data_IF_402354229322
#
_entry.id   IF_402354229322
#
_cell.length_a   1.000
_cell.length_b   1.000
_cell.length_c   1.000
_cell.angle_alpha   90.00
_cell.angle_beta   90.00
_cell.angle_gamma   90.00
#
_symmetry.space_group_name_H-M   'P 1'
#
loop_
_entity.id
_entity.type
_entity.pdbx_description
1 polymer ?
#
# COMPACT_ATOMS: atom_id res chain seq x y z
N UNK A 1 62.61 -7.24 50.79
CA UNK A 1 62.93 -8.74 50.41
C UNK A 1 61.52 -9.41 49.47
N UNK A 2 61.79 -8.81 47.98
CA UNK A 2 62.93 -9.70 47.00
C UNK A 2 62.62 -8.29 45.35
N UNK A 3 63.57 -8.61 45.03
CA UNK A 3 64.32 -8.67 43.39
C UNK A 3 63.90 -8.99 42.72
N UNK A 4 63.00 -8.66 41.83
CA UNK A 4 62.56 -9.88 40.69
C UNK A 4 63.55 -9.37 39.17
N UNK A 5 64.45 -10.07 38.94
CA UNK A 5 65.46 -9.90 37.81
C UNK A 5 64.75 -9.57 36.22
N UNK A 6 66.06 -8.59 35.49
CA UNK A 6 65.63 -8.51 34.26
C UNK A 6 65.73 -9.37 33.19
N UNK A 7 66.06 -10.69 33.54
CA UNK A 7 66.20 -11.84 32.92
C UNK A 7 64.99 -12.49 32.35
N UNK A 8 63.74 -12.14 33.21
CA UNK A 8 62.56 -12.78 32.98
C UNK A 8 61.79 -12.21 32.62
N UNK A 9 61.87 -11.20 32.03
CA UNK A 9 61.30 -9.97 31.22
C UNK A 9 61.65 -10.33 29.41
N UNK A 10 62.75 -10.81 28.92
CA UNK A 10 63.15 -11.11 27.35
C UNK A 10 62.84 -12.92 26.97
N UNK A 11 62.45 -13.83 27.81
CA UNK A 11 62.23 -15.11 27.62
C UNK A 11 60.61 -14.33 27.19
N UNK A 12 59.50 -13.83 27.43
CA UNK A 12 58.53 -13.50 27.14
C UNK A 12 58.33 -12.67 26.22
N UNK A 13 58.86 -12.22 25.70
CA UNK A 13 59.26 -11.72 23.91
C UNK A 13 59.98 -12.04 22.97
N UNK A 14 60.12 -13.30 23.48
CA UNK A 14 60.96 -13.79 22.45
C UNK A 14 59.48 -15.07 22.04
N UNK A 15 58.42 -15.26 22.13
CA UNK A 15 57.34 -16.70 21.90
C UNK A 15 56.68 -15.78 20.76
N UNK A 16 56.81 -14.61 19.89
CA UNK A 16 56.27 -13.48 19.12
C UNK A 16 56.59 -13.66 17.59
N UNK A 17 57.46 -14.30 17.25
CA UNK A 17 58.11 -14.46 16.28
C UNK A 17 58.40 -15.73 15.41
N UNK A 18 57.18 -16.58 15.50
CA UNK A 18 57.13 -17.87 14.89
C UNK A 18 55.98 -18.24 14.54
N UNK A 19 55.12 -17.35 14.09
CA UNK A 19 53.85 -18.24 13.27
C UNK A 19 54.19 -17.47 11.78
N UNK A 20 54.33 -18.42 10.96
CA UNK A 20 54.60 -18.30 9.14
C UNK A 20 53.08 -18.52 9.15
N UNK A 21 52.75 -17.70 7.98
CA UNK A 21 51.31 -17.97 7.09
C UNK A 21 50.32 -18.76 7.48
N UNK A 22 49.52 -17.80 7.70
CA UNK A 22 47.35 -18.17 6.82
C UNK A 22 46.94 -16.68 7.32
N UNK A 23 46.79 -16.20 6.44
CA UNK A 23 46.01 -14.83 6.36
C UNK A 23 46.12 -14.30 5.17
N UNK A 24 46.42 -14.52 3.68
CA UNK A 24 46.32 -13.57 2.76
C UNK A 24 45.63 -14.42 1.85
N UNK A 25 44.84 -15.30 1.87
CA UNK A 25 43.33 -15.31 1.10
C UNK A 25 42.29 -14.78 1.48
N UNK A 26 42.36 -13.03 1.34
CA UNK A 26 41.25 -12.30 0.96
C UNK A 26 41.15 -12.71 -0.11
N UNK A 27 40.05 -13.66 -0.73
CA UNK A 27 39.11 -13.90 -2.08
C UNK A 27 38.83 -12.84 -1.91
N UNK A 28 39.17 -12.45 -2.94
CA UNK A 28 38.34 -11.08 -3.88
C UNK A 28 36.99 -11.80 -4.42
N UNK A 29 36.22 -12.06 -3.76
CA UNK A 29 34.83 -12.39 -4.06
C UNK A 29 34.78 -11.00 -5.31
N UNK A 30 35.21 -11.33 -6.62
CA UNK A 30 34.31 -11.09 -7.72
C UNK A 30 33.07 -10.84 -7.05
N UNK A 31 32.42 -9.50 -6.95
CA UNK A 31 31.26 -9.35 -6.87
C UNK A 31 30.48 -10.08 -7.82
N UNK A 32 29.82 -11.05 -7.63
CA UNK A 32 28.65 -11.50 -8.74
C UNK A 32 27.97 -10.82 -8.82
N UNK A 33 27.66 -10.14 -10.20
CA UNK A 33 26.78 -9.47 -10.91
C UNK A 33 25.57 -10.04 -11.17
N UNK A 34 25.00 -11.60 -10.33
CA UNK A 34 23.95 -12.23 -10.54
C UNK A 34 22.80 -11.52 -9.70
N UNK A 35 21.37 -12.12 -9.91
CA UNK A 35 20.30 -11.49 -9.75
C UNK A 35 19.96 -11.88 -7.85
N UNK A 36 21.02 -13.23 -7.94
CA UNK A 36 20.70 -13.14 -6.11
C UNK A 36 21.40 -12.83 -4.92
N UNK A 37 22.57 -12.38 -5.77
CA UNK A 37 23.50 -11.48 -4.86
C UNK A 37 23.10 -10.10 -5.03
N UNK A 38 22.75 -9.56 -5.90
CA UNK A 38 22.21 -8.31 -6.27
C UNK A 38 20.83 -8.29 -5.51
N UNK A 39 19.67 -8.96 -4.94
CA UNK A 39 19.08 -9.04 -4.36
C UNK A 39 19.24 -9.20 -2.53
N UNK A 40 20.50 -9.72 -2.18
CA UNK A 40 20.92 -9.94 -1.30
C UNK A 40 21.67 -8.97 -0.83
N UNK A 41 22.80 -7.93 -1.78
CA UNK A 41 23.06 -6.68 -0.89
C UNK A 41 22.33 -5.78 -0.96
N UNK A 42 21.06 -5.84 -1.73
CA UNK A 42 19.74 -4.85 -1.66
C UNK A 42 19.09 -4.86 -0.18
N UNK A 43 18.73 -5.94 0.21
CA UNK A 43 18.29 -6.46 1.42
C UNK A 43 19.45 -5.92 2.47
N UNK A 44 20.76 -6.22 2.14
CA UNK A 44 21.75 -5.62 3.36
C UNK A 44 21.68 -3.87 3.52
N UNK A 45 21.78 -3.26 2.06
CA UNK A 45 21.68 -1.95 2.04
C UNK A 45 20.04 -1.16 2.91
N UNK A 46 19.06 -1.93 2.55
CA UNK A 46 17.91 -1.50 3.42
C UNK A 46 17.88 -1.39 4.19
N UNK A 47 18.13 -2.40 5.26
CA UNK A 47 18.48 -2.85 6.66
C UNK A 47 19.75 -2.23 7.31
N UNK A 48 20.34 -1.51 6.51
CA UNK A 48 21.41 -0.65 6.45
C UNK A 48 20.72 0.93 6.79
N UNK A 49 19.53 1.00 6.28
CA UNK A 49 18.73 2.46 6.22
C UNK A 49 19.40 3.04 4.80
N UNK A 50 19.71 2.66 4.05
CA UNK A 50 20.49 2.64 2.44
C UNK A 50 19.25 3.11 1.68
N UNK A 51 18.26 3.27 1.62
CA UNK A 51 17.07 2.80 0.51
C UNK A 51 17.74 3.02 -0.75
N UNK A 52 18.16 3.93 -0.93
CA UNK A 52 18.16 4.49 -2.07
C UNK A 52 19.28 3.60 -2.87
N UNK A 53 20.44 3.13 -2.37
CA UNK A 53 21.73 1.86 -3.02
C UNK A 53 20.64 0.13 -2.86
N UNK A 54 19.66 0.71 -1.56
CA UNK A 54 18.66 -0.86 -2.04
C UNK A 54 18.05 -0.71 -2.92
N UNK A 55 17.14 0.15 -3.40
CA UNK A 55 16.50 0.58 -4.91
C UNK A 55 17.48 0.25 -6.02
N UNK A 56 18.28 0.66 -6.35
CA UNK A 56 19.22 0.67 -7.50
C UNK A 56 19.66 -0.75 -7.37
N UNK A 57 19.65 -1.57 -6.34
CA UNK A 57 20.63 -2.69 -6.95
C UNK A 57 19.18 -3.73 -6.78
N UNK A 58 17.90 -3.38 -6.23
CA UNK A 58 16.64 -3.89 -6.47
C UNK A 58 16.57 -4.23 -8.27
N UNK A 59 16.59 -2.79 -8.60
CA UNK A 59 16.26 -2.13 -10.27
C UNK A 59 17.46 -3.58 -11.01
N UNK A 60 18.74 -3.30 -10.80
CA UNK A 60 19.75 -4.21 -11.19
C UNK A 60 19.81 -5.65 -11.53
N UNK A 61 18.93 -6.31 -10.03
CA UNK A 61 18.46 -7.31 -9.66
C UNK A 61 17.24 -7.85 -10.87
N UNK A 62 16.51 -7.22 -11.03
CA UNK A 62 14.93 -7.16 -11.96
C UNK A 62 15.30 -7.11 -13.25
N UNK A 63 16.71 -5.89 -13.73
CA UNK A 63 17.16 -6.00 -14.99
C UNK A 63 17.31 -7.67 -15.18
N UNK A 64 18.08 -8.22 -14.77
CA UNK A 64 18.92 -9.45 -14.73
C UNK A 64 17.80 -10.75 -14.98
N UNK A 65 16.68 -10.67 -13.54
CA UNK A 65 16.01 -11.79 -14.00
C UNK A 65 14.98 -10.92 -13.45
N UNK A 66 13.88 -10.34 -14.95
CA UNK A 66 12.52 -9.22 -15.03
C UNK A 66 10.95 -10.76 -14.71
N UNK A 67 11.40 -11.31 -14.00
CA UNK A 67 10.17 -12.82 -13.65
C UNK A 67 10.67 -13.13 -12.14
N UNK A 68 11.59 -12.33 -11.63
CA UNK A 68 11.56 -12.22 -10.07
C UNK A 68 10.53 -11.52 -9.10
N UNK A 69 9.14 -12.58 -8.57
CA UNK A 69 8.43 -11.94 -8.15
C UNK A 69 8.90 -11.56 -6.35
N UNK A 70 9.72 -12.05 -6.09
CA UNK A 70 10.46 -11.64 -5.08
C UNK A 70 11.10 -10.73 -4.75
N UNK A 71 11.79 -9.80 -6.04
CA UNK A 71 12.64 -8.55 -6.02
C UNK A 71 11.33 -7.61 -6.57
N UNK A 72 10.73 -7.79 -7.27
CA UNK A 72 9.55 -7.17 -7.39
C UNK A 72 9.06 -6.91 -6.14
N UNK A 73 8.38 -7.75 -5.14
CA UNK A 73 7.45 -7.40 -4.01
C UNK A 73 8.85 -6.49 -2.77
N UNK A 74 9.85 -6.89 -3.06
CA UNK A 74 11.03 -6.55 -2.37
C UNK A 74 11.25 -4.65 -2.85
N UNK A 75 11.42 -4.79 -3.79
CA UNK A 75 11.84 -3.31 -4.58
C UNK A 75 10.27 -2.33 -4.51
N UNK A 76 9.40 -3.22 -4.20
CA UNK A 76 7.98 -2.17 -4.11
C UNK A 76 7.91 -1.72 -2.70
N UNK A 77 8.27 -2.64 -1.61
CA UNK A 77 8.52 -2.49 -0.28
C UNK A 77 9.58 -1.17 -0.35
N UNK A 78 10.65 -1.55 -0.67
CA UNK A 78 11.55 0.06 -0.68
C UNK A 78 10.97 1.30 -1.63
N UNK A 79 10.38 1.18 -2.48
CA UNK A 79 9.93 2.52 -2.97
C UNK A 79 8.83 3.15 -1.93
N UNK A 80 8.35 2.55 -0.96
CA UNK A 80 7.03 2.75 -0.20
C UNK A 80 8.04 3.25 0.97
N UNK A 81 8.83 2.64 1.85
CA UNK A 81 9.75 2.59 2.33
C UNK A 81 10.55 4.45 2.10
N UNK A 82 11.07 4.65 0.68
CA UNK A 82 11.69 5.66 0.42
C UNK A 82 10.77 7.07 0.61
N UNK A 83 9.50 6.85 0.09
CA UNK A 83 8.27 7.93 -0.15
C UNK A 83 7.68 7.84 1.46
N UNK A 84 7.91 6.98 2.50
CA UNK A 84 7.01 7.17 3.73
C UNK A 84 5.72 6.36 3.95
N UNK A 85 5.96 5.66 2.56
CA UNK A 85 4.15 5.63 2.76
C UNK A 85 4.15 4.04 3.61
N UNK A 86 2.94 4.11 4.32
CA UNK A 86 2.84 3.17 5.10
C UNK A 86 1.02 2.40 5.07
N UNK A 87 0.63 1.53 5.46
CA UNK A 87 -0.21 0.90 6.33
C UNK A 87 -1.31 2.08 7.40
N UNK A 88 -0.47 2.89 7.47
CA UNK A 88 -1.15 4.34 8.65
C UNK A 88 -1.70 5.14 7.32
N UNK A 89 -0.83 5.05 6.31
CA UNK A 89 -1.93 6.06 5.25
C UNK A 89 -3.04 5.64 4.62
N UNK A 90 -3.32 4.14 4.73
CA UNK A 90 -5.13 3.96 4.59
C UNK A 90 -5.80 4.67 6.34
N UNK A 91 -5.55 4.00 7.47
CA UNK A 91 -6.00 4.68 8.53
C UNK A 91 -6.27 6.03 8.36
N UNK A 92 -5.15 7.21 7.93
CA UNK A 92 -5.25 8.42 8.08
C UNK A 92 -5.93 8.93 7.14
N UNK A 93 -6.08 8.35 5.45
CA UNK A 93 -7.40 8.72 4.74
C UNK A 93 -8.75 7.99 4.88
N UNK A 94 -8.80 6.66 5.45
CA UNK A 94 -9.77 6.39 5.87
C UNK A 94 -10.47 7.45 7.49
N UNK A 95 -9.85 7.44 8.13
CA UNK A 95 -10.16 8.88 9.22
C UNK A 95 -10.81 10.15 8.65
N UNK A 96 -10.21 10.39 7.49
CA UNK A 96 -10.32 12.32 6.69
C UNK A 96 -11.63 11.71 6.36
N UNK A 97 -11.67 10.61 5.50
CA UNK A 97 -12.99 10.39 4.83
C UNK A 97 -14.61 9.96 6.03
N UNK A 98 -14.20 9.18 7.01
CA UNK A 98 -14.91 8.97 7.94
C UNK A 98 -15.48 10.19 8.81
N UNK A 99 -14.14 10.64 9.22
CA UNK A 99 -14.60 11.75 10.54
C UNK A 99 -15.44 12.97 10.40
N UNK A 100 -16.50 12.65 10.81
CA UNK A 100 -17.53 14.30 11.63
C UNK A 100 -16.28 14.65 12.57
N UNK A 101 -15.72 15.67 11.74
CA UNK A 101 -15.35 16.82 12.48
C UNK A 101 -16.14 18.21 13.14
N UNK A 102 -16.26 18.21 14.04
CA UNK A 102 -17.41 19.09 15.12
C UNK A 102 -17.17 20.18 14.69
N UNK A 103 -17.05 21.19 13.88
CA UNK A 103 -17.66 22.84 13.98
C UNK A 103 -16.38 23.30 13.32
N UNK A 104 -15.32 22.98 12.55
CA UNK A 104 -14.69 23.75 11.93
C UNK A 104 -15.16 24.35 10.23
N UNK A 105 -15.95 25.49 10.51
CA UNK A 105 -16.65 25.59 8.72
C UNK A 105 -15.48 25.94 8.29
N UNK A 106 -14.72 24.82 7.27
CA UNK A 106 -13.69 25.09 6.16
C UNK A 106 -13.74 26.57 5.71
N UNK A 107 -13.52 27.67 5.50
CA UNK A 107 -13.53 29.04 4.91
C UNK A 107 -14.01 28.50 3.40
N UNK A 108 -15.62 28.87 3.26
CA UNK A 108 -15.93 28.43 1.78
C UNK A 108 -15.03 28.54 0.98
N UNK A 109 -14.94 27.44 0.38
CA UNK A 109 -13.90 27.24 -1.32
C UNK A 109 -14.83 28.11 -1.93
N UNK A 110 -13.94 28.94 -2.52
CA UNK A 110 -14.15 30.15 -3.26
C UNK A 110 -14.92 29.32 -4.73
N UNK A 111 -16.75 29.69 -4.56
CA UNK A 111 -17.23 29.09 -5.48
C UNK A 111 -17.04 28.90 -7.03
N UNK A 112 -16.92 27.23 -6.74
CA UNK A 112 -16.61 26.64 -8.29
C UNK A 112 -17.92 27.36 -9.47
N UNK A 113 -17.06 27.77 -10.27
CA UNK A 113 -18.01 28.95 -11.01
C UNK A 113 -19.40 28.04 -11.82
N UNK A 114 -20.18 28.31 -11.23
CA UNK A 114 -21.89 28.19 -11.92
C UNK A 114 -21.88 27.25 -12.40
N UNK A 115 -22.36 26.24 -11.32
CA UNK A 115 -23.21 24.55 -12.09
C UNK A 115 -24.51 25.51 -12.28
N UNK A 116 -24.79 25.51 -13.41
CA UNK A 116 -26.22 25.59 -14.03
C UNK A 116 -26.44 24.35 -14.66
N UNK A 117 -27.00 23.56 -14.10
CA UNK A 117 -27.75 22.17 -14.14
C UNK A 117 -28.01 21.42 -13.67
N UNK A 118 -27.55 20.83 -12.47
CA UNK A 118 -27.97 19.85 -11.18
C UNK A 118 -28.58 20.98 -10.20
N UNK A 119 -29.92 21.09 -9.34
CA UNK A 119 -29.71 21.52 -8.29
C UNK A 119 -29.46 20.52 -6.83
N UNK A 120 -28.05 20.73 -6.78
CA UNK A 120 -27.54 19.83 -5.89
C UNK A 120 -28.29 20.24 -4.48
N UNK A 121 -28.93 18.50 -3.87
CA UNK A 121 -30.14 18.74 -2.67
C UNK A 121 -29.28 19.16 -1.29
N UNK A 122 -28.14 18.52 -1.40
CA UNK A 122 -27.16 18.63 -0.05
C UNK A 122 -26.58 20.09 -0.12
N UNK A 123 -26.69 21.17 -1.29
CA UNK A 123 -26.33 22.59 -1.20
C UNK A 123 -27.50 23.27 -0.62
N UNK A 124 -28.42 22.91 -0.23
CA UNK A 124 -29.85 23.36 0.46
C UNK A 124 -29.94 22.95 1.68
N UNK A 125 -29.48 21.91 1.84
CA UNK A 125 -29.42 20.83 3.09
C UNK A 125 -28.65 21.78 4.36
N UNK A 126 -29.49 22.72 5.24
CA UNK A 126 -28.91 23.28 6.67
C UNK A 126 -27.99 21.91 7.43
N UNK A 127 -27.93 20.71 7.30
CA UNK A 127 -27.40 20.03 8.06
C UNK A 127 -26.24 19.40 7.38
N UNK A 128 -25.75 19.74 6.06
CA UNK A 128 -24.96 19.25 5.12
C UNK A 128 -23.65 20.11 5.41
N UNK A 129 -22.17 20.01 5.62
CA UNK A 129 -21.44 20.91 5.23
C UNK A 129 -20.67 20.64 3.78
N UNK A 130 -20.37 21.74 3.18
CA UNK A 130 -19.30 20.92 2.21
C UNK A 130 -17.92 20.86 3.03
N UNK A 131 -17.40 19.77 2.05
CA UNK A 131 -16.35 18.89 2.23
C UNK A 131 -15.58 19.16 0.98
N UNK A 132 -13.42 19.22 1.15
CA UNK A 132 -13.14 18.99 -0.04
C UNK A 132 -12.05 17.67 0.29
N UNK A 133 -12.20 16.77 -0.86
CA UNK A 133 -11.25 15.83 -0.24
C UNK A 133 -9.75 15.62 -0.40
N UNK A 134 -9.45 17.42 -0.82
CA UNK A 134 -7.91 17.38 -0.57
C UNK A 134 -7.36 18.07 0.46
N UNK A 135 -8.21 18.60 1.53
CA UNK A 135 -8.52 19.22 2.69
C UNK A 135 -7.64 18.19 3.70
N UNK A 136 -7.14 16.88 3.27
CA UNK A 136 -6.76 16.17 4.29
C UNK A 136 -5.22 17.22 4.98
N UNK A 137 -5.27 16.74 6.20
CA UNK A 137 -3.55 17.42 6.68
C UNK A 137 -2.77 15.80 5.63
N UNK A 138 -1.99 16.65 5.32
CA UNK A 138 -0.22 15.89 4.54
C UNK A 138 -0.51 15.62 3.32
N UNK A 139 -1.88 15.97 2.72
CA UNK A 139 -2.36 15.98 1.22
C UNK A 139 -1.47 16.25 0.31
N UNK A 140 -0.85 17.27 0.63
CA UNK A 140 0.53 17.79 -0.93
C UNK A 140 1.96 16.49 -0.78
N UNK A 141 2.25 16.04 0.34
CA UNK A 141 3.05 14.88 0.59
C UNK A 141 2.45 13.56 -0.40
N UNK A 142 1.63 13.11 -0.15
CA UNK A 142 0.66 12.36 -0.60
C UNK A 142 0.58 12.29 -2.01
N UNK A 143 0.41 13.55 -2.68
CA UNK A 143 -0.04 13.94 -4.20
C UNK A 143 1.21 13.72 -4.70
N UNK A 144 2.38 14.05 -3.92
CA UNK A 144 3.82 14.18 -4.33
C UNK A 144 4.35 12.84 -4.83
N UNK A 145 3.62 11.85 -4.20
CA UNK A 145 4.11 10.47 -4.38
C UNK A 145 3.36 9.64 -5.51
N UNK A 146 2.41 10.19 -5.86
CA UNK A 146 1.45 9.33 -7.01
C UNK A 146 1.73 8.40 -8.32
N UNK A 147 3.02 9.15 -8.52
CA UNK A 147 4.02 8.19 -9.15
C UNK A 147 5.09 6.76 -8.72
N UNK A 148 4.79 7.14 -7.46
CA UNK A 148 5.14 6.25 -6.40
C UNK A 148 4.50 5.10 -6.26
N UNK A 149 3.35 5.44 -6.38
CA UNK A 149 2.14 4.30 -5.91
C UNK A 149 1.51 3.96 -7.27
N UNK A 150 2.01 4.40 -8.50
CA UNK A 150 1.67 3.81 -10.17
C UNK A 150 2.45 2.82 -10.30
N UNK A 151 4.10 3.30 -10.17
CA UNK A 151 5.30 2.15 -9.94
C UNK A 151 5.23 1.06 -8.97
N UNK A 152 5.05 1.23 -7.99
CA UNK A 152 4.33 0.01 -7.31
C UNK A 152 3.28 -0.67 -7.71
N UNK A 153 2.28 -0.32 -8.34
CA UNK A 153 1.18 -1.19 -8.77
C UNK A 153 1.40 -2.29 -10.16
N UNK A 154 2.59 -1.13 -10.89
CA UNK A 154 3.19 -1.68 -11.92
C UNK A 154 4.15 -3.19 -11.32
N UNK A 155 4.60 -3.11 -10.53
CA UNK A 155 5.35 -4.02 -10.05
C UNK A 155 4.69 -5.45 -9.49
N UNK A 156 3.99 -4.77 -9.31
CA UNK A 156 2.61 -6.10 -8.55
C UNK A 156 1.68 -6.66 -9.33
N UNK A 157 1.20 -5.97 -10.18
CA UNK A 157 0.52 -6.30 -10.84
C UNK A 157 0.80 -7.48 -11.91
N UNK A 158 2.24 -8.34 -11.96
CA UNK A 158 2.69 -9.59 -11.86
C UNK A 158 2.37 -10.71 -10.73
N UNK A 159 1.81 -10.41 -10.18
CA UNK A 159 2.00 -11.46 -9.03
C UNK A 159 0.72 -11.18 -8.03
N UNK A 160 -0.23 -10.38 -7.89
CA UNK A 160 -1.41 -10.24 -7.78
C UNK A 160 -1.95 -10.82 -8.91
N UNK A 161 -2.84 -12.09 -8.56
CA UNK A 161 -3.60 -12.79 -9.35
C UNK A 161 -4.99 -12.23 -9.63
N UNK A 162 -5.65 -12.96 -10.96
CA UNK A 162 -6.82 -12.30 -11.23
C UNK A 162 -8.19 -12.19 -10.42
N UNK A 163 -7.57 -13.15 -9.19
CA UNK A 163 -8.97 -13.42 -8.66
C UNK A 163 -9.06 -12.04 -7.55
N UNK A 164 -8.17 -11.37 -7.25
CA UNK A 164 -8.45 -10.27 -6.42
C UNK A 164 -9.35 -9.12 -6.85
N UNK A 165 -9.29 -9.43 -8.36
CA UNK A 165 -9.25 -8.21 -9.21
C UNK A 165 -11.28 -8.34 -9.40
N UNK A 166 -11.66 -9.51 -9.55
CA UNK A 166 -12.85 -9.96 -10.18
C UNK A 166 -13.69 -9.44 -8.86
N UNK A 167 -13.36 -8.96 -7.32
CA UNK A 167 -14.25 -8.18 -6.35
C UNK A 167 -15.66 -7.60 -7.02
N UNK A 168 -17.03 -8.04 -7.44
CA UNK A 168 -17.87 -7.60 -7.93
C UNK A 168 -18.39 -6.63 -6.40
N UNK A 169 -18.84 -5.12 -6.77
CA UNK A 169 -19.89 -4.88 -5.72
C UNK A 169 -21.17 -5.17 -6.08
N UNK A 170 -21.56 -5.83 -6.49
CA UNK A 170 -23.35 -6.15 -6.44
C UNK A 170 -23.39 -7.59 -5.55
N UNK A 171 -22.12 -8.18 -5.93
CA UNK A 171 -21.99 -9.62 -5.45
C UNK A 171 -21.01 -10.52 -4.71
N UNK A 172 -20.46 -9.33 -4.42
CA UNK A 172 -18.75 -9.72 -3.90
C UNK A 172 -18.35 -10.03 -2.50
N UNK A 173 -19.84 -9.86 -1.93
CA UNK A 173 -20.00 -10.49 -0.16
C UNK A 173 -21.27 -10.98 -0.18
N UNK A 174 -21.08 -12.17 0.33
CA UNK A 174 -22.53 -12.73 0.84
C UNK A 174 -22.05 -13.30 2.56
N UNK A 175 -23.35 -13.26 3.16
CA UNK A 175 -23.15 -13.62 4.69
C UNK A 175 -21.95 -12.57 5.73
N UNK A 176 -21.62 -11.87 4.84
CA UNK A 176 -20.84 -10.84 6.06
C UNK A 176 -19.10 -11.48 5.36
N UNK A 177 -19.18 -12.23 4.00
CA UNK A 177 -17.90 -12.84 4.04
C UNK A 177 -17.52 -12.11 2.46
N UNK A 178 -16.07 -12.46 2.22
CA UNK A 178 -16.22 -12.13 0.76
C UNK A 178 -15.82 -13.09 -0.41
N UNK A 179 -16.95 -13.49 -1.26
CA UNK A 179 -16.84 -14.27 -2.00
C UNK A 179 -15.79 -14.22 -3.74
N UNK A 180 -14.55 -14.88 -3.15
CA UNK A 180 -13.37 -15.17 -4.33
C UNK A 180 -12.95 -16.55 -3.76
N UNK A 181 -11.72 -16.60 -4.78
CA UNK A 181 -11.14 -17.99 -5.10
C UNK A 181 -9.76 -18.32 -4.22
N UNK A 182 -9.89 -17.92 -2.81
CA UNK A 182 -8.75 -17.70 -1.63
C UNK A 182 -7.77 -18.46 -2.03
N UNK A 183 -7.68 -19.93 -1.66
CA UNK A 183 -7.37 -20.76 -2.10
C UNK A 183 -6.17 -20.73 -3.60
N UNK A 184 -7.14 -20.79 -4.66
CA UNK A 184 -6.31 -19.89 -6.07
C UNK A 184 -5.75 -19.11 -5.94
N UNK A 185 -6.15 -17.99 -5.31
CA UNK A 185 -5.01 -16.98 -5.48
C UNK A 185 -3.94 -17.42 -4.51
N UNK A 186 -3.95 -17.79 -3.10
CA UNK A 186 -2.70 -18.23 -2.51
C UNK A 186 -1.61 -19.23 -3.13
N UNK A 187 -2.27 -20.13 -3.80
CA UNK A 187 -1.49 -21.62 -4.76
C UNK A 187 -0.90 -20.45 -6.09
N UNK A 188 -1.54 -19.30 -6.64
CA UNK A 188 -0.78 -18.59 -7.63
C UNK A 188 0.43 -17.66 -6.95
N UNK A 189 0.23 -16.95 -5.80
CA UNK A 189 1.37 -16.32 -5.66
C UNK A 189 2.51 -17.30 -4.99
N UNK A 190 1.85 -18.19 -4.33
CA UNK A 190 2.92 -19.05 -3.71
C UNK A 190 3.71 -20.12 -5.12
N UNK A 191 3.32 -19.94 -6.58
CA UNK A 191 3.96 -20.64 -7.21
C UNK A 191 5.00 -19.96 -8.62
N UNK A 192 4.97 -18.29 -7.27
CA UNK A 192 6.00 -17.71 -7.62
C UNK A 192 7.40 -17.60 -6.56
N UNK A 193 7.56 -18.69 -5.75
CA UNK A 193 8.78 -19.04 -5.38
C UNK A 193 8.27 -18.18 -4.37
N UNK A 194 7.02 -17.25 -3.36
CA UNK A 194 7.17 -16.28 -2.23
C UNK A 194 7.00 -16.90 -1.41
N UNK A 195 7.22 -16.56 0.11
CA UNK A 195 7.02 -17.27 1.02
C UNK A 195 5.79 -16.93 1.47
N UNK A 196 4.65 -17.05 2.98
CA UNK A 196 3.65 -16.76 3.31
C UNK A 196 4.01 -15.54 3.69
N UNK A 197 5.10 -14.78 4.50
CA UNK A 197 5.45 -13.36 4.81
C UNK A 197 5.76 -12.48 3.53
N UNK A 198 6.60 -12.90 3.04
CA UNK A 198 6.18 -12.23 1.57
C UNK A 198 5.26 -11.95 0.70
N UNK A 199 4.15 -12.92 0.86
CA UNK A 199 2.45 -13.03 0.23
C UNK A 199 2.22 -11.74 1.12
N UNK A 200 2.01 -11.84 2.15
CA UNK A 200 0.99 -10.79 3.33
C UNK A 200 1.76 -9.60 3.21
N UNK A 201 3.12 -9.19 3.00
CA UNK A 201 3.95 -7.90 2.35
C UNK A 201 3.48 -7.41 1.14
N UNK A 202 3.41 -8.03 0.21
CA UNK A 202 2.88 -7.85 -1.54
C UNK A 202 1.33 -7.33 -0.95
N UNK A 203 0.44 -8.46 -0.74
CA UNK A 203 -0.81 -7.83 -0.20
C UNK A 203 -1.08 -6.62 0.64
N UNK A 204 0.00 -6.31 1.40
CA UNK A 204 -0.71 -5.06 2.55
C UNK A 204 0.09 -3.79 1.55
N UNK A 205 1.22 -3.99 0.40
CA UNK A 205 1.33 -2.76 -0.22
C UNK A 205 0.38 -2.74 -1.36
N UNK A 206 -0.32 -3.43 -1.98
CA UNK A 206 -1.17 -3.67 -3.21
C UNK A 206 -2.64 -3.36 -2.20
N UNK A 207 -2.86 -3.38 -1.40
CA UNK A 207 -4.13 -2.72 -0.46
C UNK A 207 -3.90 -0.85 -0.64
N UNK A 208 -2.54 -0.56 -0.11
CA UNK A 208 -2.21 0.82 0.60
C UNK A 208 -2.14 1.50 -1.14
N UNK A 209 -1.37 0.75 -2.45
CA UNK A 209 -1.40 1.35 -3.68
C UNK A 209 -2.86 1.66 -4.31
N UNK A 210 -3.53 0.60 -4.01
CA UNK A 210 -5.19 0.59 -4.17
C UNK A 210 -5.61 1.62 -3.85
N UNK A 211 -6.32 1.89 -2.81
CA UNK A 211 -6.13 2.87 -1.52
C UNK A 211 -5.90 4.25 -2.06
N UNK A 212 -4.93 4.79 -2.12
CA UNK A 212 -4.38 5.73 -2.59
C UNK A 212 -4.56 5.98 -4.12
N UNK A 213 -4.50 4.95 -5.20
CA UNK A 213 -4.71 5.26 -5.92
C UNK A 213 -6.57 5.99 -6.57
N UNK A 214 -7.34 5.16 -5.42
CA UNK A 214 -8.66 5.25 -5.57
C UNK A 214 -9.13 6.76 -5.59
N UNK A 215 -7.90 6.81 -3.84
CA UNK A 215 -8.15 8.04 -3.51
C UNK A 215 -7.63 9.42 -4.44
N UNK A 216 -6.71 9.21 -4.53
CA UNK A 216 -6.11 10.60 -5.90
C UNK A 216 -7.28 10.43 -6.90
N UNK A 217 -7.76 9.83 -7.57
CA UNK A 217 -8.66 9.73 -8.76
C UNK A 217 -9.93 10.52 -8.12
N UNK A 218 -10.64 10.30 -6.83
CA UNK A 218 -11.88 10.46 -5.85
C UNK A 218 -11.19 12.06 -5.36
N UNK A 219 -9.91 12.76 -5.16
CA UNK A 219 -9.56 13.96 -5.18
C UNK A 219 -9.19 15.29 -6.04
N UNK A 220 -8.87 14.25 -7.30
CA UNK A 220 -8.22 15.41 -8.33
C UNK A 220 -8.75 15.19 -9.53
N UNK A 221 -9.33 13.79 -10.01
CA UNK A 221 -9.65 13.60 -11.14
C UNK A 221 -10.91 13.82 -11.22
N UNK A 222 -11.62 13.48 -10.13
CA UNK A 222 -13.25 13.90 -10.28
C UNK A 222 -13.87 15.19 -9.50
N UNK A 223 -12.55 15.50 -8.36
CA UNK A 223 -13.05 16.85 -7.77
C UNK A 223 -13.09 18.00 -8.56
N UNK A 224 -13.01 18.58 -9.84
CA UNK A 224 -13.49 19.61 -10.82
C UNK A 224 -14.69 19.59 -11.22
N UNK A 225 -15.52 18.44 -11.42
CA UNK A 225 -16.70 17.91 -11.49
C UNK A 225 -17.88 17.78 -10.66
N UNK A 226 -17.31 17.73 -9.23
CA UNK A 226 -18.28 17.12 -8.19
C UNK A 226 -18.11 17.89 -6.75
N UNK A 227 -19.08 18.37 -6.37
CA UNK A 227 -18.87 18.90 -4.99
C UNK A 227 -19.75 17.98 -3.63
N UNK A 228 -18.90 17.91 -2.67
CA UNK A 228 -18.89 17.08 -1.81
C UNK A 228 -19.54 18.08 -0.63
N UNK A 229 -19.68 16.96 0.13
CA UNK A 229 -20.56 17.31 1.53
C UNK A 229 -20.58 16.29 2.46
N UNK A 230 -20.49 16.55 3.63
CA UNK A 230 -20.57 15.92 4.75
C UNK A 230 -22.10 15.93 5.60
N UNK A 231 -23.02 14.74 5.46
CA UNK A 231 -24.10 14.68 5.43
C UNK A 231 -24.25 14.55 7.29
N UNK A 232 -25.73 14.95 7.80
CA UNK A 232 -25.67 14.89 9.76
C UNK A 232 -25.21 13.10 10.08
N UNK A 233 -25.48 12.19 9.60
CA UNK A 233 -25.27 10.73 9.62
C UNK A 233 -24.22 10.32 9.50
N UNK A 234 -23.10 11.24 9.48
CA UNK A 234 -21.47 10.97 8.95
C UNK A 234 -21.42 10.34 7.57
N UNK A 235 -22.73 10.62 6.27
CA UNK A 235 -22.17 10.15 4.98
C UNK A 235 -21.79 11.25 4.47
N UNK A 236 -21.18 10.51 2.96
CA UNK A 236 -20.57 11.58 2.28
C UNK A 236 -21.92 11.97 1.01
N UNK A 237 -22.38 13.05 0.86
CA UNK A 237 -23.03 13.64 -0.13
C UNK A 237 -22.24 13.83 -1.49
N UNK A 238 -22.30 13.21 -2.99
CA UNK A 238 -21.47 13.84 -3.96
C UNK A 238 -22.80 14.31 -4.44
N UNK A 239 -22.11 15.53 -5.56
CA UNK A 239 -23.18 16.03 -6.66
C UNK A 239 -22.44 16.70 -7.82
N UNK A 240 -23.03 16.05 -8.60
CA UNK A 240 -21.94 15.65 -9.79
C UNK A 240 -23.20 17.00 -10.86
N UNK A 241 -22.52 17.51 -11.97
CA UNK A 241 -23.07 18.51 -13.29
C UNK A 241 -23.56 16.93 -14.52
N UNK A 242 -22.95 15.91 -14.27
CA UNK A 242 -23.05 14.69 -15.05
C UNK A 242 -22.96 13.52 -14.34
N UNK A 243 -23.75 13.19 -13.25
CA UNK A 243 -24.20 12.02 -12.57
C UNK A 243 -23.22 10.71 -13.23
N UNK A 244 -23.88 10.56 -14.74
CA UNK A 244 -23.92 9.34 -15.50
C UNK A 244 -22.23 9.07 -16.16
N UNK A 245 -21.92 10.01 -16.05
CA UNK A 245 -20.24 10.47 -16.81
C UNK A 245 -19.18 10.29 -15.31
N UNK A 246 -20.07 10.44 -14.19
CA UNK A 246 -18.75 10.57 -13.15
C UNK A 246 -19.54 8.91 -12.82
N UNK A 247 -20.55 8.30 -12.92
CA UNK A 247 -20.43 6.82 -12.98
C UNK A 247 -19.23 6.05 -13.56
N UNK A 248 -19.23 6.02 -14.93
CA UNK A 248 -18.65 5.47 -15.43
C UNK A 248 -17.15 5.87 -15.12
N UNK A 249 -16.98 7.12 -14.91
CA UNK A 249 -15.19 6.95 -14.39
C UNK A 249 -14.86 6.64 -12.95
N UNK A 250 -15.97 6.62 -11.90
CA UNK A 250 -15.56 5.85 -10.69
C UNK A 250 -15.42 4.16 -10.58
N UNK A 251 -16.22 3.62 -11.81
CA UNK A 251 -15.91 1.87 -12.09
C UNK A 251 -14.28 1.30 -11.64
N UNK A 252 -13.76 2.28 -12.03
CA UNK A 252 -12.37 1.85 -11.91
C UNK A 252 -12.03 2.13 -10.05
N UNK A 253 -11.93 3.53 -9.33
CA UNK A 253 -12.04 3.33 -8.25
C UNK A 253 -12.86 2.83 -7.09
N UNK A 254 -13.81 1.94 -7.68
CA UNK A 254 -14.56 1.37 -7.08
C UNK A 254 -13.84 -0.25 -7.51
N UNK A 255 -13.61 -0.20 -8.11
CA UNK A 255 -13.21 -1.90 -8.76
C UNK A 255 -11.08 -1.76 -7.39
N UNK A 256 -10.92 -0.69 -7.39
CA UNK A 256 -9.54 -0.67 -6.72
C UNK A 256 -9.70 -0.76 -5.56
N UNK A 257 -11.19 -0.27 -4.86
CA UNK A 257 -11.69 -0.82 -3.31
C UNK A 257 -11.66 -2.34 -3.02
N UNK A 258 -12.57 -2.81 -4.30
CA UNK A 258 -12.11 -4.01 -4.30
C UNK A 258 -11.30 -5.31 -4.30
N UNK A 259 -10.45 -4.59 -4.35
CA UNK A 259 -9.21 -5.22 -4.69
C UNK A 259 -8.28 -5.33 -3.48
N UNK A 260 -8.60 -3.58 -2.71
CA UNK A 260 -7.71 -3.39 -1.08
C UNK A 260 -8.84 -4.30 -0.40
N UNK A 261 -9.81 -4.90 -0.75
CA UNK A 261 -10.58 -6.17 0.23
C UNK A 261 -9.85 -6.99 0.12
N UNK A 262 -10.21 -7.80 -1.15
CA UNK A 262 -9.19 -9.30 -1.17
C UNK A 262 -8.34 -8.90 -0.67
N UNK A 263 -7.40 -8.28 -1.04
CA UNK A 263 -6.00 -8.03 -0.89
C UNK A 263 -5.68 -8.20 1.05
N UNK A 264 -6.60 -7.77 1.89
CA UNK A 264 -6.32 -7.73 2.85
C UNK A 264 -6.89 -8.93 3.63
N UNK A 265 -7.88 -9.18 3.27
CA UNK A 265 -8.57 -10.46 3.84
C UNK A 265 -7.39 -11.86 3.31
N UNK A 266 -6.70 -12.20 2.30
CA UNK A 266 -5.94 -12.81 1.62
C UNK A 266 -4.79 -12.88 2.49
N UNK A 267 -4.00 -11.34 2.84
CA UNK A 267 -3.02 -11.43 3.99
C UNK A 267 -3.05 -12.13 5.26
N UNK A 268 -4.39 -11.62 5.84
CA UNK A 268 -4.63 -12.24 7.05
C UNK A 268 -4.87 -14.08 7.27
N UNK A 269 -5.46 -14.32 5.98
CA UNK A 269 -5.16 -15.99 5.18
C UNK A 269 -4.00 -16.35 5.40
N UNK A 270 -3.27 -15.44 4.51
CA UNK A 270 -2.11 -16.17 4.36
C UNK A 270 -0.44 -15.89 5.33
N UNK A 271 -1.03 -15.00 6.68
CA UNK A 271 -0.79 -14.97 8.29
C UNK A 271 -1.46 -15.73 8.91
N UNK A 272 -1.91 -17.22 8.77
CA UNK A 272 -2.44 -18.01 9.14
C UNK A 272 -3.74 -17.57 10.37
N UNK A 273 -4.63 -16.83 9.66
CA UNK A 273 -6.24 -16.36 10.37
C UNK A 273 -5.52 -15.52 11.51
N UNK A 274 -4.72 -15.43 12.32
CA UNK A 274 -4.15 -15.69 13.86
C UNK A 274 -3.97 -14.45 14.24
N UNK A 275 -4.09 -13.11 13.28
CA UNK A 275 -4.47 -11.45 14.50
C UNK A 275 -5.53 -11.10 14.76
N UNK A 276 -6.15 -10.89 15.74
CA UNK A 276 -7.33 -10.30 16.06
C UNK A 276 -7.73 -9.07 15.16
N UNK A 277 -6.45 -8.20 15.14
CA UNK A 277 -6.30 -6.97 15.01
C UNK A 277 -6.88 -7.03 13.10
N UNK A 278 -6.23 -8.10 12.14
CA UNK A 278 -6.43 -8.05 10.58
C UNK A 278 -8.12 -9.03 10.99
N UNK A 279 -8.44 -9.63 11.64
CA UNK A 279 -10.13 -9.88 11.49
C UNK A 279 -10.82 -8.39 11.82
N UNK A 280 -10.55 -7.74 12.90
CA UNK A 280 -11.21 -6.58 13.43
C UNK A 280 -11.56 -5.23 11.93
N UNK A 281 -10.09 -5.54 11.48
CA UNK A 281 -9.75 -4.62 10.17
C UNK A 281 -11.12 -4.94 8.77
N UNK A 282 -10.70 -6.41 8.50
CA UNK A 282 -11.65 -6.85 7.97
C UNK A 282 -13.13 -6.49 7.91
N UNK A 283 -13.63 -7.34 9.20
CA UNK A 283 -14.78 -7.21 9.89
C UNK A 283 -15.66 -5.55 9.21
N UNK A 284 -15.08 -4.16 9.99
CA UNK A 284 -14.83 -2.75 9.74
C UNK A 284 -15.08 -2.33 8.05
N UNK A 285 -14.26 -3.08 7.04
CA UNK A 285 -13.65 -2.90 5.95
C UNK A 285 -15.26 -3.49 5.06
N UNK A 286 -15.55 -4.76 5.54
CA UNK A 286 -17.22 -5.76 4.96
C UNK A 286 -18.01 -4.35 5.46
N UNK A 287 -18.17 -4.02 6.50
CA UNK A 287 -19.42 -3.31 7.00
C UNK A 287 -19.56 -2.10 6.55
N UNK A 288 -18.22 -1.43 5.99
CA UNK A 288 -18.00 -0.95 5.15
C UNK A 288 -18.96 -0.84 3.47
N UNK A 289 -18.09 -1.63 3.26
CA UNK A 289 -18.39 -2.13 1.62
C UNK A 289 -20.11 -2.64 1.82
N UNK A 290 -20.86 -3.33 2.83
CA UNK A 290 -22.14 -3.58 2.69
C UNK A 290 -22.78 -2.91 3.04
N UNK A 291 -22.68 -1.30 3.66
CA UNK A 291 -23.45 -0.13 3.46
C UNK A 291 -23.16 0.37 2.37
N UNK A 292 -22.54 0.38 1.44
CA UNK A 292 -21.92 0.79 -0.18
C UNK A 292 -23.06 0.18 -1.05
N UNK A 293 -22.72 -1.06 -0.49
CA UNK A 293 -23.59 -1.91 -1.65
C UNK A 293 -25.32 -1.94 -1.50
N UNK A 294 -25.75 -1.63 0.03
CA UNK A 294 -26.53 -1.08 0.13
C UNK A 294 -27.60 -0.01 -0.54
N UNK A 295 -26.41 1.04 -0.56
CA UNK A 295 -27.20 2.06 -1.06
C UNK A 295 -26.42 1.82 -2.92
N UNK A 296 -25.90 0.65 -3.01
CA UNK A 296 -25.56 0.75 -4.67
C UNK A 296 -26.25 -0.36 -5.68
N UNK A 297 -27.50 -0.28 -4.61
CA UNK A 297 -28.27 -2.00 -4.87
C UNK A 297 -29.13 -1.83 -6.18
N UNK A 298 -29.68 -0.29 -6.16
CA UNK A 298 -30.19 0.37 -7.20
C UNK A 298 -29.94 0.37 -8.26
N UNK A 299 -28.51 0.39 -8.71
CA UNK A 299 -27.63 -0.01 -9.61
C UNK A 299 -27.22 -1.36 -9.65
N UNK A 300 -26.86 -2.42 -8.91
CA UNK A 300 -26.83 -3.49 -8.86
C UNK A 300 -27.67 -4.35 -9.99
N UNK A 301 -28.93 -4.06 -10.24
CA UNK A 301 -29.65 -5.04 -10.32
C UNK A 301 -29.90 -4.82 -11.98
N UNK A 302 -29.06 -3.72 -13.07
CA UNK A 302 -28.95 -3.41 -14.30
C UNK A 302 -27.70 -4.11 -14.96
N UNK A 303 -28.66 -5.15 -16.08
CA UNK A 303 -27.78 -6.11 -16.42
C UNK A 303 -27.20 -5.15 -17.59
N UNK A 304 -25.99 -5.60 -17.56
CA UNK A 304 -24.72 -4.96 -18.73
C UNK A 304 -24.61 -5.85 -19.87
#
# INVERSE_FOLDING_TARGET
>A
MTRISPRALFALLALLIATPTLLTACDQATPSNDADTLLTDARIARQGGDIDTAIDLFEDALALDPTSAIVRVELSSAYFERADIDLFDLDRVALFLLEQQPGEAAPASPSAPNAVGATCTYATDPTATAFDPRAMDGYPELVADRATVQQVLALLSFIIPDELRALSLCSGIADGELIYEHESALASMRAFGLSDAQIASALAINAVARLLNAYFFLAEDIAPQTQWYRLADGDIGVCADDLDAIRAQSEDAINDLGEVLTSLDLRGRALGGGSTQTRDILDHAIEAYEAIADHLGPYCSTPQ
#
